data_IF_081652810284
#
_entry.id   IF_081652810284
#
_cell.length_a   1.000
_cell.length_b   1.000
_cell.length_c   1.000
_cell.angle_alpha   90.00
_cell.angle_beta   90.00
_cell.angle_gamma   90.00
#
_symmetry.space_group_name_H-M   'P 1'
#
loop_
_entity.id
_entity.type
_entity.pdbx_description
1 polymer ?
#
# COMPACT_ATOMS: atom_id res chain seq x y z
N UNK A 1 -9.31 -64.06 -10.37
CA UNK A 1 -8.91 -63.16 -9.48
C UNK A 1 -8.08 -61.52 -10.24
N UNK A 2 -8.26 -61.61 -11.82
CA UNK A 2 -7.54 -60.30 -12.79
C UNK A 2 -7.96 -59.24 -13.09
N UNK A 3 -9.36 -59.30 -13.06
CA UNK A 3 -10.04 -57.59 -13.18
C UNK A 3 -9.67 -56.76 -12.15
N UNK A 4 -8.85 -56.77 -10.96
CA UNK A 4 -8.78 -55.67 -9.99
C UNK A 4 -7.26 -55.31 -10.39
N UNK A 5 -6.77 -56.07 -11.43
CA UNK A 5 -5.02 -55.31 -11.88
C UNK A 5 -4.74 -54.75 -13.08
N UNK A 6 -6.25 -55.21 -14.02
CA UNK A 6 -6.15 -54.08 -15.07
C UNK A 6 -6.73 -52.49 -14.61
N UNK A 7 -7.48 -52.52 -13.93
CA UNK A 7 -8.08 -51.35 -13.14
C UNK A 7 -7.17 -50.31 -12.44
N UNK A 8 -6.10 -50.68 -12.02
CA UNK A 8 -5.16 -50.08 -11.07
C UNK A 8 -3.91 -49.67 -12.36
N UNK A 9 -3.54 -50.30 -13.36
CA UNK A 9 -2.38 -49.87 -14.38
C UNK A 9 -3.26 -48.90 -15.18
N UNK A 10 -4.43 -49.11 -15.31
CA UNK A 10 -5.16 -47.49 -16.45
C UNK A 10 -5.46 -46.40 -15.88
N UNK A 11 -5.68 -46.67 -14.30
CA UNK A 11 -5.32 -45.32 -13.15
C UNK A 11 -4.09 -44.99 -12.74
N UNK A 12 -3.17 -45.87 -12.75
CA UNK A 12 -1.83 -45.30 -12.97
C UNK A 12 -1.64 -44.21 -14.11
N UNK A 13 -1.94 -44.60 -15.23
CA UNK A 13 -1.57 -43.85 -16.43
C UNK A 13 -2.30 -42.97 -16.74
N UNK A 14 -3.18 -43.24 -16.17
CA UNK A 14 -3.83 -41.40 -16.38
C UNK A 14 -3.54 -40.68 -14.95
N UNK A 15 -3.70 -40.89 -14.37
CA UNK A 15 -2.40 -40.10 -12.94
C UNK A 15 -1.13 -39.75 -13.47
N UNK A 16 -0.56 -40.13 -14.21
CA UNK A 16 0.74 -40.08 -14.73
C UNK A 16 0.72 -38.98 -15.75
N UNK A 17 -0.16 -38.89 -16.83
CA UNK A 17 -0.17 -38.20 -17.93
C UNK A 17 -0.85 -37.27 -17.44
N UNK A 18 -1.74 -37.03 -16.60
CA UNK A 18 -1.98 -35.95 -15.75
C UNK A 18 -1.19 -34.98 -14.85
N UNK A 19 -0.38 -35.78 -14.14
CA UNK A 19 0.33 -34.83 -13.74
C UNK A 19 1.77 -34.21 -14.73
N UNK A 20 1.96 -34.98 -15.74
CA UNK A 20 2.95 -34.68 -16.60
C UNK A 20 1.95 -33.51 -17.66
N UNK A 21 0.98 -33.49 -17.58
CA UNK A 21 0.32 -31.89 -17.95
C UNK A 21 -0.05 -31.28 -17.49
N UNK A 22 -0.46 -31.09 -16.53
CA UNK A 22 -0.21 -30.06 -14.90
C UNK A 22 1.35 -29.44 -14.48
N UNK A 23 2.37 -30.15 -15.03
CA UNK A 23 3.58 -29.88 -14.58
C UNK A 23 4.45 -29.20 -16.05
N UNK A 24 3.57 -29.48 -17.00
CA UNK A 24 4.35 -28.42 -18.51
C UNK A 24 3.14 -27.07 -18.29
N UNK A 25 1.66 -27.29 -17.86
CA UNK A 25 1.43 -25.70 -17.94
C UNK A 25 1.59 -25.06 -16.89
N UNK A 26 2.29 -25.65 -15.56
CA UNK A 26 3.08 -24.98 -14.70
C UNK A 26 4.41 -24.41 -15.03
N UNK A 27 5.61 -24.88 -15.92
CA UNK A 27 6.78 -24.82 -16.40
C UNK A 27 6.31 -23.51 -17.40
N UNK A 28 5.62 -23.79 -18.73
CA UNK A 28 4.88 -22.83 -19.40
C UNK A 28 3.96 -21.14 -18.85
N UNK A 29 3.76 -21.25 -17.74
CA UNK A 29 3.45 -20.02 -17.03
C UNK A 29 4.55 -19.71 -16.39
N UNK A 30 5.68 -20.36 -15.58
CA UNK A 30 6.53 -19.75 -15.25
C UNK A 30 7.16 -19.13 -16.20
N UNK A 31 7.62 -19.30 -17.44
CA UNK A 31 8.74 -18.90 -18.23
C UNK A 31 7.68 -17.45 -18.80
N UNK A 32 6.51 -17.72 -19.17
CA UNK A 32 5.71 -16.49 -19.15
C UNK A 32 6.36 -15.53 -18.54
N UNK A 33 6.16 -15.88 -17.29
CA UNK A 33 5.80 -14.77 -15.86
C UNK A 33 7.64 -14.10 -15.82
N UNK A 34 8.25 -14.71 -16.08
CA UNK A 34 9.88 -14.56 -16.06
C UNK A 34 9.95 -13.27 -17.28
N UNK A 35 9.45 -13.41 -18.76
CA UNK A 35 9.44 -13.01 -19.67
C UNK A 35 8.66 -11.52 -19.61
N UNK A 36 7.68 -11.47 -18.28
CA UNK A 36 6.67 -10.05 -18.12
C UNK A 36 7.62 -9.35 -17.45
N UNK A 37 8.66 -10.17 -16.04
CA UNK A 37 9.35 -9.79 -15.53
C UNK A 37 10.29 -8.68 -16.22
N UNK A 38 10.81 -9.38 -17.20
CA UNK A 38 12.08 -9.04 -17.57
C UNK A 38 11.72 -7.49 -18.64
N UNK A 39 10.66 -7.92 -19.63
CA UNK A 39 10.11 -6.95 -19.96
C UNK A 39 9.81 -5.53 -19.27
N UNK A 40 8.78 -5.56 -17.72
CA UNK A 40 9.13 -4.82 -16.72
C UNK A 40 10.20 -4.16 -16.15
N UNK A 41 11.20 -4.90 -16.31
CA UNK A 41 12.52 -4.52 -15.92
C UNK A 41 13.31 -3.90 -16.95
N UNK A 42 13.23 -4.41 -18.03
CA UNK A 42 13.87 -3.53 -18.81
C UNK A 42 12.97 -2.21 -19.56
N UNK A 43 11.76 -1.79 -19.17
CA UNK A 43 11.28 -1.13 -19.68
C UNK A 43 11.94 0.84 -19.30
N UNK A 44 11.03 1.22 -19.63
CA UNK A 44 12.01 3.22 -19.76
C UNK A 44 11.77 3.68 -18.66
N UNK A 45 10.29 3.36 -18.15
CA UNK A 45 9.82 3.83 -16.84
C UNK A 45 9.68 2.86 -15.83
N UNK A 46 10.98 2.04 -16.16
CA UNK A 46 10.41 1.31 -14.56
C UNK A 46 11.65 2.09 -13.30
N UNK A 47 12.36 2.94 -13.59
CA UNK A 47 13.28 3.24 -13.04
C UNK A 47 12.08 4.61 -12.02
N UNK A 48 11.25 5.44 -12.81
CA UNK A 48 10.34 6.30 -12.38
C UNK A 48 8.99 5.79 -11.69
N UNK A 49 8.58 4.54 -12.24
CA UNK A 49 7.54 3.58 -11.07
C UNK A 49 8.23 3.19 -9.75
N UNK A 50 9.64 2.88 -10.29
CA UNK A 50 10.24 2.28 -8.67
C UNK A 50 10.64 4.09 -7.58
N UNK A 51 10.71 4.58 -7.97
CA UNK A 51 11.11 5.99 -7.42
C UNK A 51 9.36 6.53 -7.00
N UNK A 52 8.60 6.41 -7.80
CA UNK A 52 6.99 7.17 -7.11
C UNK A 52 6.90 5.88 -6.54
N UNK A 53 7.09 4.65 -6.58
CA UNK A 53 6.21 3.54 -5.37
C UNK A 53 7.10 4.13 -3.94
N UNK A 54 8.58 4.00 -4.01
CA UNK A 54 9.66 4.55 -2.66
C UNK A 54 8.95 5.52 -2.08
N UNK A 55 8.37 6.94 -3.14
CA UNK A 55 8.25 8.32 -2.46
C UNK A 55 6.62 7.58 -1.37
N UNK A 56 5.97 7.02 -2.39
CA UNK A 56 4.89 7.22 -1.80
C UNK A 56 4.51 6.05 -0.43
N UNK A 57 5.45 5.19 -0.09
CA UNK A 57 5.44 4.24 1.01
C UNK A 57 6.50 5.23 1.70
N UNK A 58 7.16 5.96 1.37
CA UNK A 58 7.95 6.63 2.17
C UNK A 58 6.46 7.57 3.02
N UNK A 59 5.96 8.45 2.52
CA UNK A 59 4.82 9.49 3.33
C UNK A 59 3.65 8.28 3.93
N UNK A 60 3.46 7.13 3.93
CA UNK A 60 3.21 6.37 4.38
C UNK A 60 3.58 5.70 5.95
N UNK A 61 4.51 6.25 6.21
CA UNK A 61 5.47 5.82 7.33
C UNK A 61 5.41 4.27 7.26
N UNK A 62 5.29 3.50 6.19
CA UNK A 62 5.58 1.68 6.24
C UNK A 62 7.05 1.74 6.33
N UNK A 63 7.60 2.04 7.92
CA UNK A 63 8.99 1.83 8.09
C UNK A 63 9.25 0.82 7.72
N UNK A 64 8.62 -0.41 7.75
CA UNK A 64 9.44 -2.03 7.16
C UNK A 64 9.64 -2.07 5.74
N UNK A 65 10.37 -1.96 4.65
CA UNK A 65 10.44 -2.10 3.73
C UNK A 65 10.96 -3.62 3.37
N UNK A 66 11.35 -4.27 4.58
CA UNK A 66 12.00 -5.71 4.97
C UNK A 66 10.37 -6.63 4.86
N UNK A 67 9.35 -6.25 5.17
CA UNK A 67 8.42 -7.31 5.76
C UNK A 67 7.22 -6.78 4.50
N UNK A 68 7.55 -5.68 3.48
CA UNK A 68 6.89 -5.97 1.97
C UNK A 68 7.88 -6.38 1.15
N UNK A 69 8.88 -6.87 0.87
CA UNK A 69 9.85 -7.99 0.42
C UNK A 69 9.21 -9.20 1.01
N UNK A 70 9.13 -9.92 1.93
CA UNK A 70 8.38 -10.87 2.29
C UNK A 70 6.63 -11.39 1.55
N UNK A 71 6.22 -10.26 1.10
CA UNK A 71 4.94 -10.55 0.73
C UNK A 71 4.93 -11.17 -0.51
N UNK A 72 6.20 -10.73 -0.99
CA UNK A 72 6.25 -11.50 -2.32
C UNK A 72 6.15 -13.41 -2.95
N UNK A 73 6.48 -13.78 -1.96
CA UNK A 73 6.08 -15.22 -1.50
C UNK A 73 4.59 -15.74 -0.94
N UNK A 74 3.88 -14.42 -0.62
CA UNK A 74 2.77 -15.23 -0.36
C UNK A 74 1.31 -14.60 -1.62
N UNK A 75 2.14 -13.38 -2.34
CA UNK A 75 0.77 -13.44 -3.94
C UNK A 75 0.65 -14.32 -4.81
N UNK A 76 1.97 -15.28 -4.82
CA UNK A 76 1.80 -16.27 -6.20
C UNK A 76 0.87 -17.07 -5.90
N UNK A 77 -0.15 -17.10 -4.86
CA UNK A 77 -0.75 -17.39 -4.86
C UNK A 77 -2.45 -16.87 -4.91
N UNK A 78 -2.18 -15.96 -5.66
CA UNK A 78 -3.57 -15.20 -6.57
C UNK A 78 -3.49 -15.45 -8.38
N UNK A 79 -4.61 -16.43 -7.81
CA UNK A 79 -5.03 -16.68 -9.75
C UNK A 79 -3.73 -16.29 -10.74
N UNK A 80 -3.05 -17.49 -11.28
CA UNK A 80 -2.26 -16.83 -12.44
C UNK A 80 -2.94 -16.76 -14.00
N UNK A 81 -3.63 -15.68 -13.87
CA UNK A 81 -3.98 -15.18 -15.55
C UNK A 81 -3.10 -14.95 -16.08
N UNK A 82 -3.17 -15.38 -17.27
CA UNK A 82 -2.54 -15.54 -18.52
C UNK A 82 -1.68 -13.85 -18.45
N UNK A 83 -0.73 -14.29 -18.06
CA UNK A 83 -0.25 -12.10 -17.86
C UNK A 83 0.58 -12.53 -19.09
N UNK A 84 1.05 -13.63 -19.71
CA UNK A 84 1.91 -13.62 -20.59
C UNK A 84 1.83 -12.99 -21.98
N UNK A 85 0.68 -12.49 -22.50
CA UNK A 85 0.37 -11.79 -23.57
C UNK A 85 -0.35 -10.72 -23.45
N UNK A 86 0.71 -10.07 -22.51
CA UNK A 86 0.75 -8.31 -22.70
C UNK A 86 1.75 -7.93 -23.83
N UNK A 87 0.85 -7.15 -25.21
CA UNK A 87 1.26 -6.12 -25.65
C UNK A 87 2.48 -5.24 -25.43
N UNK A 88 3.12 -4.19 -26.20
CA UNK A 88 4.32 -3.62 -25.68
C UNK A 88 3.01 -2.19 -25.20
N UNK A 89 2.12 -2.11 -26.12
CA UNK A 89 1.42 -0.69 -26.05
C UNK A 89 0.39 -0.97 -24.31
N UNK A 90 -0.18 -2.06 -23.87
CA UNK A 90 -0.35 -2.31 -23.31
C UNK A 90 0.14 -2.15 -21.50
N UNK A 91 1.48 -2.45 -21.68
CA UNK A 91 2.79 -2.44 -20.80
C UNK A 91 2.48 -1.24 -20.65
N UNK A 92 3.29 -0.17 -22.00
CA UNK A 92 3.49 0.84 -21.47
C UNK A 92 2.19 1.68 -21.15
N UNK A 93 1.03 1.56 -21.56
CA UNK A 93 -0.38 2.16 -20.67
C UNK A 93 -0.33 1.86 -19.20
N UNK A 94 0.18 0.67 -18.65
CA UNK A 94 0.01 0.12 -17.24
C UNK A 94 1.35 0.87 -16.30
N UNK A 95 2.21 1.36 -17.22
CA UNK A 95 3.41 1.96 -16.53
C UNK A 95 2.91 3.52 -16.20
N UNK A 96 2.64 4.11 -17.32
CA UNK A 96 1.99 5.40 -16.85
C UNK A 96 1.35 5.29 -15.76
N UNK A 97 0.43 4.63 -15.92
CA UNK A 97 -1.16 4.56 -15.24
C UNK A 97 -1.04 4.38 -13.89
N UNK A 98 0.14 3.82 -13.74
CA UNK A 98 0.34 3.09 -12.20
C UNK A 98 1.43 4.38 -11.67
N UNK A 99 2.56 4.88 -12.27
CA UNK A 99 2.91 6.39 -11.96
C UNK A 99 2.24 7.25 -11.60
N UNK A 100 1.24 7.54 -12.37
CA UNK A 100 0.15 8.54 -12.13
C UNK A 100 -0.69 8.07 -10.43
N UNK A 101 -0.88 6.76 -10.65
CA UNK A 101 -1.33 6.16 -9.49
C UNK A 101 -1.02 6.32 -8.02
N UNK A 102 0.26 5.99 -8.26
CA UNK A 102 0.84 6.43 -7.20
C UNK A 102 1.69 8.00 -6.62
N UNK A 103 1.86 8.85 -7.58
CA UNK A 103 1.43 10.31 -7.82
C UNK A 103 -0.07 10.93 -6.71
N UNK A 104 -0.98 10.27 -7.14
CA UNK A 104 -2.08 10.94 -6.34
C UNK A 104 -2.12 10.43 -5.25
N UNK A 105 -1.85 8.55 -4.97
CA UNK A 105 -1.82 7.98 -3.86
C UNK A 105 -0.93 8.97 -2.69
N UNK A 106 0.49 9.65 -2.83
CA UNK A 106 1.41 10.04 -2.37
C UNK A 106 0.62 11.46 -1.72
N UNK A 107 0.02 12.45 -2.87
CA UNK A 107 -0.41 13.49 -2.33
C UNK A 107 -1.71 13.51 -1.66
N UNK A 108 -2.64 12.32 -1.89
CA UNK A 108 -4.00 12.00 -0.68
C UNK A 108 -3.17 11.74 0.77
N UNK A 109 -2.24 11.06 0.70
CA UNK A 109 -1.94 10.86 2.13
C UNK A 109 -1.07 12.02 2.98
N UNK A 110 -0.42 12.76 1.92
CA UNK A 110 0.70 13.84 2.36
C UNK A 110 0.30 15.11 2.76
N UNK A 111 -1.14 15.42 1.94
CA UNK A 111 -2.32 16.47 2.03
C UNK A 111 -2.44 16.98 3.27
N UNK A 112 -3.30 15.34 4.13
CA UNK A 112 -3.72 15.43 5.23
C UNK A 112 -3.03 15.74 6.45
N UNK A 113 -1.47 14.94 6.23
CA UNK A 113 -0.67 14.73 7.43
C UNK A 113 0.29 16.25 7.42
N UNK A 114 0.09 17.09 6.27
CA UNK A 114 0.92 18.11 6.61
C UNK A 114 -0.53 19.65 7.32
N UNK A 115 -1.56 19.15 6.86
CA UNK A 115 -2.90 19.84 7.33
C UNK A 115 -3.08 20.22 8.79
N UNK A 116 -2.69 18.32 9.57
CA UNK A 116 -2.96 18.58 10.86
C UNK A 116 -1.60 18.91 11.39
N UNK A 117 -0.34 18.59 10.90
CA UNK A 117 1.15 19.42 11.35
C UNK A 117 0.72 20.92 11.76
N UNK A 118 0.40 21.22 10.49
CA UNK A 118 -0.20 23.09 10.93
C UNK A 118 -1.00 23.44 11.52
N UNK A 119 -2.22 22.57 11.72
CA UNK A 119 -3.08 23.11 12.69
C UNK A 119 -2.81 22.25 14.13
N UNK A 120 -1.62 21.72 14.63
CA UNK A 120 -1.38 21.66 15.65
C UNK A 120 -0.39 22.61 16.48
N UNK A 121 0.71 22.85 15.55
CA UNK A 121 1.42 23.84 15.61
C UNK A 121 0.86 24.85 15.81
N UNK A 122 0.10 25.72 14.91
CA UNK A 122 -0.95 26.83 15.06
C UNK A 122 -1.44 26.36 16.68
N UNK A 123 -2.35 25.75 17.04
CA UNK A 123 -2.63 25.23 18.35
C UNK A 123 -1.53 25.71 19.29
N UNK A 124 -0.26 24.87 19.38
CA UNK A 124 0.51 25.27 20.53
C UNK A 124 1.16 26.68 19.72
N UNK A 125 1.19 27.77 18.66
CA UNK A 125 1.52 28.98 19.06
C UNK A 125 0.65 29.70 20.09
N UNK A 126 -0.72 29.51 19.91
CA UNK A 126 -1.60 29.80 20.73
C UNK A 126 -1.63 30.04 22.41
N UNK A 127 -1.25 28.08 22.58
CA UNK A 127 -1.08 28.36 24.02
C UNK A 127 -0.06 28.93 24.68
N UNK A 128 1.48 28.99 23.33
CA UNK A 128 2.01 29.62 24.21
C UNK A 128 2.45 31.32 24.36
N UNK A 129 1.32 31.73 23.74
CA UNK A 129 1.19 33.35 23.53
C UNK A 129 0.15 33.49 24.90
N UNK A 130 -0.95 32.33 25.36
CA UNK A 130 -1.38 32.68 26.48
C UNK A 130 -0.77 32.90 27.95
N UNK A 131 0.11 31.80 27.94
CA UNK A 131 0.98 31.82 28.74
C UNK A 131 2.33 32.57 29.11
N UNK A 132 2.10 33.02 27.91
CA UNK A 132 3.25 34.25 28.29
C UNK A 132 2.92 35.60 28.55
N UNK A 133 1.74 35.85 28.12
CA UNK A 133 0.69 36.90 28.63
C UNK A 133 0.24 37.06 30.04
N UNK A 134 0.39 35.97 30.57
CA UNK A 134 0.00 35.58 32.43
C UNK A 134 1.14 35.91 33.03
N UNK A 135 2.37 35.74 32.44
CA UNK A 135 3.34 35.54 33.05
C UNK A 135 3.78 37.14 33.20
N UNK A 136 3.46 38.46 32.68
CA UNK A 136 3.83 39.28 32.28
C UNK A 136 2.70 40.41 33.13
N UNK A 137 1.90 39.48 33.58
CA UNK A 137 0.85 40.49 34.95
C UNK A 137 2.20 40.97 36.13
N UNK A 138 2.77 42.13 36.22
CA UNK A 138 2.88 42.33 37.45
C UNK A 138 1.99 42.00 38.82
N UNK A 139 2.07 41.53 39.66
CA UNK A 139 1.31 41.16 40.68
C UNK A 139 1.42 42.83 41.12
N UNK A 140 -0.09 43.83 41.47
CA UNK A 140 0.13 44.50 42.43
C UNK A 140 -1.71 45.04 42.39
N UNK A 141 -2.20 44.67 43.36
CA UNK A 141 -3.87 45.08 43.87
C UNK A 141 -5.24 44.28 43.06
N UNK A 142 -5.56 43.43 44.09
CA UNK A 142 -6.64 43.43 44.53
C UNK A 142 -8.31 44.39 43.52
N UNK A 143 -8.93 43.38 43.00
CA UNK A 143 -10.21 43.38 42.51
C UNK A 143 -10.74 42.44 42.97
N UNK A 144 -11.87 42.28 43.90
CA UNK A 144 -12.73 41.78 43.86
C UNK A 144 -14.05 42.08 42.61
N UNK A 145 -13.95 41.08 41.64
CA UNK A 145 -15.32 40.50 41.27
C UNK A 145 -15.91 39.60 41.03
N UNK A 146 -17.03 39.22 42.12
CA UNK A 146 -17.65 38.11 42.05
C UNK A 146 -18.42 37.62 40.98
N UNK A 147 -18.17 36.38 39.50
CA UNK A 147 -18.65 36.20 39.11
C UNK A 147 -19.96 35.27 39.30
N UNK A 148 -21.15 35.93 39.15
CA UNK A 148 -22.54 35.23 39.51
C UNK A 148 -22.65 34.47 38.47
N UNK A 149 -22.67 33.27 38.50
CA UNK A 149 -23.08 32.03 38.01
C UNK A 149 -24.64 32.36 37.54
N UNK A 150 -25.32 32.86 36.47
CA UNK A 150 -26.69 32.42 35.63
C UNK A 150 -26.73 31.28 34.97
N UNK A 151 -27.07 30.20 36.10
CA UNK A 151 -28.14 29.43 35.69
C UNK A 151 -29.44 29.64 34.91
N UNK A 152 -29.14 29.19 33.18
CA UNK A 152 -30.83 29.43 32.47
C UNK A 152 -31.65 28.14 32.96
N UNK A 153 -32.75 28.12 33.03
CA UNK A 153 -33.72 27.32 33.35
C UNK A 153 -34.03 26.75 31.78
N UNK A 154 -34.06 25.47 31.70
CA UNK A 154 -34.78 25.05 30.56
C UNK A 154 -36.06 25.40 30.10
N UNK A 155 -35.95 25.39 29.07
CA UNK A 155 -37.46 25.28 28.44
C UNK A 155 -37.67 23.96 27.28
#
# INVERSE_FOLDING_TARGET
MESKINSANEKNYQQQHKEEELEQEKEGDQESNDILKRRISSHPLYGLLVEAHLECLKVGEISNLDSVLKIDHQMQSMKKQNLGMFSQTELDLFMEAYCMSLGQLKEAIEEPQKKSMAFINNMHSQLRELTMATTHAPGDASSSSECKFRRNPSI
#
